data_IF_544198932671
#
_entry.id   IF_544198932671
#
_cell.length_a   1.000
_cell.length_b   1.000
_cell.length_c   1.000
_cell.angle_alpha   90.00
_cell.angle_beta   90.00
_cell.angle_gamma   90.00
#
_symmetry.space_group_name_H-M   'P 1'
#
loop_
_entity.id
_entity.type
_entity.pdbx_description
1 polymer ?
#
# COMPACT_ATOMS: atom_id res chain seq x y z
N UNK A 1 3.20 -2.68 -18.98
CA UNK A 1 2.07 -4.10 -19.50
C UNK A 1 0.69 -3.17 -20.30
N UNK A 2 0.17 -4.21 -21.23
CA UNK A 2 -1.18 -3.81 -22.52
C UNK A 2 -2.47 -4.12 -21.98
N UNK A 3 -3.05 -2.86 -21.82
CA UNK A 3 -4.56 -2.86 -21.38
C UNK A 3 -5.46 -3.85 -22.48
N UNK A 4 -5.01 -4.18 -23.76
CA UNK A 4 -6.21 -4.84 -24.86
C UNK A 4 -5.75 -6.34 -23.97
N UNK A 5 -4.98 -6.59 -23.34
CA UNK A 5 -4.94 -8.22 -23.42
C UNK A 5 -5.88 -8.35 -21.85
N UNK A 6 -6.21 -9.69 -21.66
CA UNK A 6 -6.66 -9.86 -20.21
C UNK A 6 -5.74 -10.27 -19.25
N UNK A 7 -5.61 -9.66 -18.06
CA UNK A 7 -4.96 -9.74 -16.50
C UNK A 7 -5.14 -10.74 -16.18
N UNK A 8 -4.00 -11.55 -15.69
CA UNK A 8 -4.35 -12.33 -14.36
C UNK A 8 -3.70 -12.02 -13.14
N UNK A 9 -4.28 -12.24 -12.24
CA UNK A 9 -4.10 -11.61 -10.88
C UNK A 9 -4.26 -12.96 -10.08
N UNK A 10 -2.34 -13.41 -9.25
CA UNK A 10 -2.59 -14.08 -8.42
C UNK A 10 -1.86 -13.95 -7.01
N UNK A 11 -1.97 -14.71 -6.09
CA UNK A 11 -1.54 -14.65 -4.77
C UNK A 11 -0.47 -15.09 -4.82
N UNK A 12 0.58 -14.57 -4.01
CA UNK A 12 2.07 -15.51 -4.50
C UNK A 12 2.34 -16.23 -3.44
N UNK A 13 1.29 -16.74 -2.00
CA UNK A 13 1.32 -17.88 -1.11
C UNK A 13 0.82 -18.93 -1.36
N UNK A 14 -0.70 -18.80 -1.98
CA UNK A 14 -1.40 -19.49 -2.07
C UNK A 14 -1.82 -19.59 -4.14
N UNK A 15 -0.67 -19.84 -4.83
CA UNK A 15 -1.09 -19.78 -6.51
C UNK A 15 -1.90 -20.09 -7.07
N UNK A 16 -2.55 -20.78 -6.32
CA UNK A 16 -3.77 -21.32 -6.72
C UNK A 16 -5.38 -20.31 -6.68
N UNK A 17 -5.17 -19.44 -5.86
CA UNK A 17 -5.91 -18.57 -5.33
C UNK A 17 -5.57 -17.41 -7.01
N UNK A 18 -6.31 -17.71 -7.95
CA UNK A 18 -5.96 -16.69 -9.59
C UNK A 18 -7.43 -15.95 -9.50
N UNK A 19 -7.66 -14.46 -10.30
CA UNK A 19 -8.61 -14.22 -10.73
C UNK A 19 -8.29 -13.30 -12.07
N UNK A 20 -8.79 -13.98 -13.11
CA UNK A 20 -8.49 -13.17 -14.40
C UNK A 20 -9.81 -11.83 -14.99
N UNK A 21 -9.12 -11.32 -15.17
CA UNK A 21 -10.30 -9.38 -15.09
C UNK A 21 -9.77 -8.73 -16.82
N UNK A 22 -10.72 -8.52 -17.04
CA UNK A 22 -11.21 -8.06 -18.37
C UNK A 22 -11.76 -6.61 -18.39
N UNK A 23 -11.56 -5.61 -19.27
CA UNK A 23 -11.46 -4.03 -19.61
C UNK A 23 -11.37 -3.54 -18.49
N UNK A 24 -9.60 -3.56 -17.61
CA UNK A 24 -9.23 -2.48 -16.80
C UNK A 24 -8.53 -1.84 -17.54
N UNK A 25 -7.84 -0.63 -16.55
CA UNK A 25 -7.22 0.20 -16.45
C UNK A 25 -6.05 0.33 -15.60
N UNK A 26 -4.76 0.20 -15.94
CA UNK A 26 -3.38 1.00 -15.38
C UNK A 26 -3.17 2.03 -14.96
N UNK A 27 -3.16 2.40 -13.62
CA UNK A 27 -2.43 3.30 -12.82
C UNK A 27 -0.96 3.02 -12.67
N UNK A 28 -0.03 4.27 -12.53
CA UNK A 28 1.46 3.77 -12.12
C UNK A 28 1.46 4.55 -11.16
N UNK A 29 1.17 3.40 -9.81
CA UNK A 29 1.17 3.74 -8.50
C UNK A 29 2.40 4.78 -7.80
N UNK A 30 3.59 4.47 -8.63
CA UNK A 30 4.92 5.06 -8.57
C UNK A 30 4.81 6.48 -9.54
N UNK A 31 4.63 7.53 -9.19
CA UNK A 31 4.77 8.71 -9.14
C UNK A 31 6.69 9.63 -9.38
N UNK A 32 7.19 10.11 -10.08
CA UNK A 32 8.35 10.52 -9.80
C UNK A 32 8.50 12.19 -9.35
N UNK A 33 9.14 12.13 -8.11
CA UNK A 33 9.09 13.44 -7.71
C UNK A 33 10.22 14.14 -7.63
N UNK A 34 11.02 13.96 -8.38
CA UNK A 34 12.63 14.67 -8.71
C UNK A 34 13.28 14.38 -9.98
N UNK A 35 13.65 14.87 -10.56
CA UNK A 35 14.49 14.73 -11.70
C UNK A 35 15.55 15.39 -11.49
N UNK A 36 16.92 15.20 -11.62
CA UNK A 36 18.44 15.69 -11.50
C UNK A 36 18.26 16.93 -10.12
N UNK A 37 17.88 16.16 -9.37
CA UNK A 37 17.39 17.49 -8.34
C UNK A 37 16.43 18.53 -7.74
N UNK A 38 16.21 18.21 -9.03
CA UNK A 38 14.92 19.28 -9.07
C UNK A 38 13.33 18.68 -9.23
N UNK A 39 12.27 19.34 -8.23
CA UNK A 39 11.17 18.67 -7.69
C UNK A 39 10.40 19.28 -9.78
N UNK A 40 9.91 18.24 -10.04
CA UNK A 40 9.50 18.18 -11.45
C UNK A 40 7.78 17.14 -10.57
N UNK A 41 7.42 17.25 -9.41
CA UNK A 41 5.56 16.67 -9.44
C UNK A 41 4.98 18.29 -8.76
N UNK A 42 3.92 18.43 -9.13
CA UNK A 42 3.06 19.62 -8.74
C UNK A 42 2.36 19.11 -7.27
N UNK A 43 3.06 19.96 -6.52
CA UNK A 43 2.27 18.99 -5.13
C UNK A 43 1.06 19.57 -5.16
N UNK A 44 -0.09 18.54 -4.62
CA UNK A 44 -1.36 19.05 -4.83
C UNK A 44 -2.01 20.19 -3.63
N UNK A 45 -2.84 20.83 -3.35
CA UNK A 45 -3.52 21.40 -2.61
C UNK A 45 -4.24 20.30 -1.65
N UNK A 46 -3.92 20.92 -0.10
CA UNK A 46 -4.52 19.47 1.17
C UNK A 46 -6.12 19.12 0.51
N UNK A 47 -7.16 20.13 -0.11
CA UNK A 47 -8.20 19.75 -0.25
C UNK A 47 -8.10 18.72 -1.96
N UNK A 48 -7.57 18.84 -2.94
CA UNK A 48 -6.78 17.90 -3.73
C UNK A 48 -6.68 16.74 -3.75
N UNK A 49 -5.74 16.80 -2.20
CA UNK A 49 -5.35 15.44 -1.59
C UNK A 49 -6.56 14.69 -1.13
N UNK A 50 -7.42 15.83 -0.28
CA UNK A 50 -8.72 15.05 0.31
C UNK A 50 -9.55 14.24 -0.12
N UNK A 51 -9.60 15.07 -1.73
CA UNK A 51 -10.86 14.31 -2.80
C UNK A 51 -10.42 13.51 -3.39
N UNK A 52 -8.64 13.46 -3.38
CA UNK A 52 -7.88 12.05 -4.08
C UNK A 52 -8.60 11.34 -3.35
N UNK A 53 -7.88 10.96 -1.85
CA UNK A 53 -8.06 10.02 -0.60
C UNK A 53 -9.74 9.57 -0.39
N UNK A 54 -10.43 10.36 -0.86
CA UNK A 54 -11.84 10.04 -1.08
C UNK A 54 -12.31 9.16 -2.40
N UNK A 55 -11.98 9.95 -3.54
CA UNK A 55 -12.01 8.80 -4.71
C UNK A 55 -11.31 7.38 -4.82
N UNK A 56 -10.16 7.18 -4.33
CA UNK A 56 -9.21 6.23 -4.16
C UNK A 56 -9.98 5.21 -2.55
N UNK A 57 -10.82 5.68 -2.15
CA UNK A 57 -10.88 5.13 -0.31
C UNK A 57 -12.67 4.69 -0.97
N UNK A 58 -13.61 5.07 -1.98
CA UNK A 58 -14.60 4.68 -2.32
C UNK A 58 -14.77 4.03 -3.48
N UNK A 59 -13.94 2.79 -3.89
CA UNK A 59 -13.73 2.03 -5.05
C UNK A 59 -15.45 0.88 -4.67
N UNK A 60 -16.25 1.54 -4.65
CA UNK A 60 -17.79 0.89 -4.41
C UNK A 60 -18.04 0.72 -2.89
N UNK A 61 -16.96 0.63 -1.74
CA UNK A 61 -17.16 0.14 -1.02
C UNK A 61 -17.19 1.30 -0.02
N UNK A 62 -18.17 1.39 1.34
CA UNK A 62 -18.13 2.79 2.72
C UNK A 62 -17.60 1.64 3.51
N UNK A 63 -16.77 2.77 3.96
CA UNK A 63 -16.24 2.47 5.16
C UNK A 63 -17.14 3.33 6.10
N UNK A 64 -17.65 2.53 7.08
CA UNK A 64 -19.09 3.24 8.06
C UNK A 64 -18.28 4.76 8.40
N UNK A 65 -17.18 4.64 8.92
CA UNK A 65 -16.55 6.01 9.27
C UNK A 65 -14.93 6.18 8.97
N UNK A 66 -14.49 7.40 9.81
CA UNK A 66 -13.10 7.76 9.38
C UNK A 66 -12.42 7.21 10.02
N UNK A 67 -12.90 6.99 11.58
CA UNK A 67 -12.46 6.41 12.88
C UNK A 67 -12.22 5.10 12.27
N UNK A 68 -12.68 4.31 11.83
CA UNK A 68 -13.02 2.95 12.06
C UNK A 68 -11.38 2.70 10.52
N UNK A 69 -11.32 3.53 9.62
CA UNK A 69 -10.34 3.50 8.89
C UNK A 69 -8.62 4.15 9.57
N UNK A 70 -8.92 4.47 10.47
CA UNK A 70 -7.88 5.27 11.11
C UNK A 70 -7.32 4.22 12.13
N UNK A 71 -8.40 3.70 12.57
CA UNK A 71 -7.48 2.27 13.55
C UNK A 71 -7.83 1.40 12.81
N UNK A 72 -8.11 0.50 11.79
CA UNK A 72 -7.66 -0.29 11.34
C UNK A 72 -6.36 0.09 10.25
N UNK A 73 -5.88 1.45 10.26
CA UNK A 73 -4.52 1.53 9.66
C UNK A 73 -2.98 1.64 11.37
N UNK A 74 -4.14 1.89 11.91
CA UNK A 74 -2.75 2.27 13.59
C UNK A 74 -2.61 0.21 13.49
N UNK A 75 -3.77 -0.51 13.98
CA UNK A 75 -3.54 -1.74 14.30
C UNK A 75 -2.37 -2.28 13.56
N UNK A 76 -2.63 -2.07 12.13
CA UNK A 76 -1.55 -2.84 11.40
C UNK A 76 -0.18 -2.14 11.38
N UNK A 77 0.14 -1.00 11.77
CA UNK A 77 1.40 -0.64 11.90
C UNK A 77 1.66 -0.89 13.00
N UNK A 78 0.81 -1.13 14.11
CA UNK A 78 1.06 -1.86 15.53
C UNK A 78 1.49 -3.45 15.12
N UNK A 79 0.85 -4.20 14.44
CA UNK A 79 1.17 -5.40 14.10
C UNK A 79 2.33 -5.47 13.11
N UNK A 80 2.54 -4.33 12.36
CA UNK A 80 4.08 -4.65 11.68
C UNK A 80 5.07 -4.61 12.09
N UNK A 81 4.96 -3.66 13.39
CA UNK A 81 6.15 -3.03 14.22
C UNK A 81 6.50 -4.39 15.22
N UNK A 82 5.80 -5.14 15.76
CA UNK A 82 5.61 -5.51 17.32
C UNK A 82 5.53 -6.62 16.82
N UNK A 83 4.62 -7.58 16.19
CA UNK A 83 4.73 -8.76 16.00
C UNK A 83 4.98 -9.81 14.79
N UNK A 84 5.08 -8.78 13.46
CA UNK A 84 5.67 -9.75 12.17
C UNK A 84 7.11 -10.30 12.57
N UNK A 85 6.91 -11.01 12.28
CA UNK A 85 8.13 -12.45 12.50
C UNK A 85 8.75 -12.10 11.02
N UNK A 86 10.39 -12.09 10.61
CA UNK A 86 10.54 -12.18 9.66
C UNK A 86 12.25 -12.77 9.54
N UNK A 87 11.65 -13.73 8.73
CA UNK A 87 13.07 -14.78 7.98
C UNK A 87 14.13 -13.63 8.17
N UNK A 88 14.75 -12.89 7.38
CA UNK A 88 15.48 -12.12 7.37
C UNK A 88 16.16 -10.99 8.67
N UNK A 89 15.13 -11.31 9.63
CA UNK A 89 15.34 -10.61 10.76
C UNK A 89 16.07 -11.40 12.03
N UNK A 90 16.16 -12.48 11.71
CA UNK A 90 16.15 -14.12 12.18
C UNK A 90 15.36 -14.35 13.52
N UNK A 91 13.69 -14.18 12.92
CA UNK A 91 12.73 -14.43 13.29
C UNK A 91 12.22 -13.16 14.18
N UNK A 92 12.93 -12.12 14.23
CA UNK A 92 12.55 -10.91 15.72
C UNK A 92 11.31 -10.32 14.58
N UNK A 93 10.57 -9.69 15.83
CA UNK A 93 10.16 -8.08 14.78
C UNK A 93 10.90 -7.14 14.58
N UNK A 94 10.32 -5.80 13.78
CA UNK A 94 10.92 -5.05 13.65
C UNK A 94 11.93 -4.04 14.73
N UNK A 95 10.49 -4.17 15.78
CA UNK A 95 11.37 -3.17 17.14
C UNK A 95 12.27 -4.35 18.55
N UNK A 96 12.22 -5.71 18.01
CA UNK A 96 13.06 -6.18 18.79
C UNK A 96 14.59 -6.36 18.02
N UNK A 97 14.41 -6.30 16.69
CA UNK A 97 15.11 -6.51 15.80
C UNK A 97 16.36 -5.05 16.16
N UNK A 98 15.72 -4.22 16.39
CA UNK A 98 16.54 -2.72 16.82
C UNK A 98 16.69 -2.96 17.71
N UNK A 99 16.15 -3.56 18.69
CA UNK A 99 16.80 -3.58 20.21
C UNK A 99 17.91 -4.39 20.15
N UNK A 100 17.97 -5.34 20.01
CA UNK A 100 18.98 -6.62 19.70
C UNK A 100 20.30 -6.09 19.64
N UNK A 101 20.20 -4.83 18.09
CA UNK A 101 21.49 -4.12 17.13
C UNK A 101 22.38 -3.30 18.83
N UNK A 102 21.51 -2.67 19.70
CA UNK A 102 22.45 -1.92 20.95
C UNK A 102 23.18 -3.00 21.88
N UNK A 103 22.83 -4.50 21.93
CA UNK A 103 24.05 -4.77 22.91
C UNK A 103 25.08 -5.72 22.00
#
# INVERSE_FOLDING_TARGET
>A
MDESKSLEIFHPIYTWKRTSYENYTLRPMLKKFFEGGKLVYDLPDIEEIRKYCKQEMFYGENYSSYEKLIEDIKEYIKWYNTKRIKENLKGMSPIDYRLHSFE
#
